data_IF_175925284634
#
_entry.id   IF_175925284634
#
_cell.length_a   1.000
_cell.length_b   1.000
_cell.length_c   1.000
_cell.angle_alpha   90.00
_cell.angle_beta   90.00
_cell.angle_gamma   90.00
#
_symmetry.space_group_name_H-M   'P 1'
#
loop_
_entity.id
_entity.type
_entity.pdbx_description
1 polymer ?
#
# COMPACT_ATOMS: atom_id res chain seq x y z
N UNK A 1 1.45 -23.75 -2.77
CA UNK A 1 2.31 -22.80 -2.82
C UNK A 1 3.26 -22.18 -1.32
N UNK A 2 3.77 -21.77 -0.67
CA UNK A 2 3.67 -21.10 0.22
C UNK A 2 3.65 -19.71 -0.40
N UNK A 3 3.18 -18.66 0.76
CA UNK A 3 2.11 -17.55 0.34
C UNK A 3 3.63 -16.52 0.47
N UNK A 4 4.95 -16.47 0.87
CA UNK A 4 6.02 -15.66 1.02
C UNK A 4 6.68 -15.89 -0.67
N UNK A 5 6.68 -17.81 -0.61
CA UNK A 5 7.15 -17.39 -2.29
C UNK A 5 6.19 -16.75 -3.31
N UNK A 6 4.78 -16.49 -2.94
CA UNK A 6 3.86 -15.53 -4.10
C UNK A 6 4.25 -14.25 -4.05
N UNK A 7 4.62 -13.79 -2.69
CA UNK A 7 5.03 -12.79 -2.79
C UNK A 7 6.42 -11.98 -3.46
N UNK A 8 7.67 -13.35 -3.11
CA UNK A 8 8.69 -12.94 -3.43
C UNK A 8 8.71 -12.92 -4.73
N UNK A 9 7.79 -13.99 -5.75
CA UNK A 9 7.50 -14.10 -7.02
C UNK A 9 7.31 -12.55 -7.60
N UNK A 10 5.88 -11.90 -6.90
CA UNK A 10 5.36 -10.51 -7.21
C UNK A 10 6.36 -9.18 -7.51
N UNK A 11 7.08 -9.53 -6.08
CA UNK A 11 8.25 -8.65 -6.20
C UNK A 11 9.31 -8.56 -7.20
N UNK A 12 9.83 -9.89 -7.71
CA UNK A 12 10.52 -10.29 -8.92
C UNK A 12 9.51 -9.88 -10.35
N UNK A 13 8.32 -10.17 -10.22
CA UNK A 13 7.40 -9.38 -11.64
C UNK A 13 7.82 -8.03 -11.88
N UNK A 14 7.34 -7.32 -10.63
CA UNK A 14 7.32 -6.02 -10.82
C UNK A 14 8.40 -5.27 -10.93
N UNK A 15 9.78 -5.96 -10.57
CA UNK A 15 11.37 -5.19 -10.46
C UNK A 15 11.74 -4.13 -11.14
N UNK A 16 11.17 -4.19 -12.13
CA UNK A 16 11.77 -2.90 -12.93
C UNK A 16 10.54 -1.59 -12.95
N UNK A 17 9.43 -1.79 -12.11
CA UNK A 17 8.65 -0.34 -12.01
C UNK A 17 9.11 0.37 -10.83
N UNK A 18 8.98 2.12 -11.32
CA UNK A 18 9.62 2.72 -9.68
C UNK A 18 9.74 2.59 -8.71
N UNK A 19 8.64 2.64 -7.79
CA UNK A 19 7.56 2.01 -6.78
C UNK A 19 8.84 0.51 -6.33
N UNK A 20 8.86 -0.29 -7.01
CA UNK A 20 9.82 -1.51 -6.57
C UNK A 20 11.05 -1.41 -6.47
N UNK A 21 11.81 -0.36 -7.42
CA UNK A 21 13.16 0.03 -7.49
C UNK A 21 13.25 0.77 -5.99
N UNK A 22 12.27 2.15 -6.04
CA UNK A 22 12.66 2.23 -4.56
C UNK A 22 12.70 2.04 -3.10
N UNK A 23 11.60 0.16 -3.14
CA UNK A 23 11.59 -0.23 -1.94
C UNK A 23 12.68 -1.38 -2.34
N UNK A 24 13.67 -1.66 -3.09
CA UNK A 24 14.53 -2.13 -3.48
C UNK A 24 15.91 -1.87 -3.11
N UNK A 25 16.22 -0.36 -3.21
CA UNK A 25 16.60 0.69 -2.92
C UNK A 25 17.16 0.46 -1.17
N UNK A 26 16.22 0.59 -0.29
CA UNK A 26 15.78 0.36 0.95
C UNK A 26 16.61 -1.07 1.77
N UNK A 27 17.35 -2.23 0.46
CA UNK A 27 17.88 -3.11 0.93
C UNK A 27 19.49 -3.03 0.73
N UNK A 28 19.80 -1.86 0.39
CA UNK A 28 21.07 -1.77 0.37
C UNK A 28 21.87 -0.75 0.86
N UNK A 29 21.07 -0.02 1.95
CA UNK A 29 21.59 0.91 2.94
C UNK A 29 22.97 0.40 3.90
N UNK A 30 23.75 0.78 4.12
CA UNK A 30 24.72 0.16 4.72
C UNK A 30 24.07 0.50 6.18
N UNK A 31 24.41 -0.58 7.25
CA UNK A 31 23.76 -0.40 8.33
C UNK A 31 24.62 0.29 9.31
N UNK A 32 24.16 1.59 10.90
CA UNK A 32 25.30 2.55 11.14
C UNK A 32 24.74 0.77 12.28
N UNK A 33 26.23 1.26 13.43
CA UNK A 33 26.66 0.40 14.71
C UNK A 33 25.65 1.14 15.80
N UNK A 34 25.42 2.13 15.75
CA UNK A 34 24.32 2.70 16.69
C UNK A 34 22.79 2.10 16.44
N UNK A 35 22.57 1.61 15.11
CA UNK A 35 20.85 1.06 15.29
C UNK A 35 21.38 -0.37 15.70
N UNK A 36 22.51 -0.93 16.03
CA UNK A 36 22.17 -2.26 16.51
C UNK A 36 22.17 -2.17 18.49
N UNK A 37 22.42 -1.07 18.99
CA UNK A 37 22.10 -1.09 20.39
C UNK A 37 20.68 -0.73 20.55
N UNK A 38 19.82 0.57 19.38
CA UNK A 38 18.73 0.55 19.59
C UNK A 38 17.41 -0.42 19.32
N UNK A 39 17.93 -1.38 18.79
CA UNK A 39 17.05 -2.73 18.51
C UNK A 39 17.14 -3.58 19.90
N UNK A 40 18.51 -3.86 20.29
CA UNK A 40 18.54 -4.54 21.42
C UNK A 40 17.97 -4.17 23.06
N UNK A 41 17.92 -3.08 22.65
CA UNK A 41 17.25 -2.45 23.98
C UNK A 41 15.98 -2.48 23.89
N UNK A 42 15.50 -2.96 22.66
CA UNK A 42 13.96 -3.25 22.52
C UNK A 42 13.83 -5.15 22.38
N UNK A 43 14.42 -5.83 22.95
CA UNK A 43 14.62 -6.99 23.12
C UNK A 43 14.39 -7.67 21.78
N UNK A 44 15.23 -7.28 21.03
CA UNK A 44 15.19 -8.04 19.47
C UNK A 44 16.40 -8.44 18.72
N UNK A 45 16.44 -9.75 19.30
CA UNK A 45 17.74 -10.22 19.45
C UNK A 45 17.53 -12.01 18.49
N UNK A 46 16.38 -11.69 17.79
CA UNK A 46 16.59 -12.87 16.45
C UNK A 46 17.51 -12.47 15.52
N UNK A 47 17.97 -13.57 14.39
CA UNK A 47 19.04 -13.14 13.63
C UNK A 47 18.52 -12.20 12.48
N UNK A 48 17.21 -12.55 12.09
CA UNK A 48 16.79 -12.12 10.94
C UNK A 48 15.85 -10.73 11.34
N UNK A 49 14.99 -10.95 12.61
CA UNK A 49 14.64 -9.52 13.01
C UNK A 49 15.48 -8.52 13.21
N UNK A 50 16.98 -8.89 14.12
CA UNK A 50 17.76 -8.21 14.78
C UNK A 50 18.37 -6.98 13.11
N UNK A 51 18.14 -7.79 11.65
CA UNK A 51 19.19 -7.57 10.62
C UNK A 51 18.25 -6.38 9.88
N UNK A 52 16.95 -6.76 10.09
CA UNK A 52 15.77 -5.81 9.61
C UNK A 52 15.68 -4.95 10.45
N UNK A 53 15.59 -4.81 11.47
CA UNK A 53 15.37 -3.27 12.54
C UNK A 53 16.35 -2.15 12.30
N UNK A 54 17.52 -2.88 12.31
CA UNK A 54 19.13 -2.20 11.95
C UNK A 54 19.20 -1.18 10.89
N UNK A 55 18.86 -2.40 10.22
CA UNK A 55 17.78 -1.51 8.68
C UNK A 55 17.10 -0.72 8.30
N UNK A 56 15.82 -1.10 8.76
CA UNK A 56 15.08 0.12 9.45
C UNK A 56 15.15 1.12 10.39
N UNK A 57 16.30 0.58 11.22
CA UNK A 57 16.45 2.05 11.73
C UNK A 57 17.78 2.94 11.15
N UNK A 58 18.12 2.50 10.77
CA UNK A 58 19.45 3.32 9.14
C UNK A 58 18.76 4.42 8.68
N UNK A 59 17.95 3.83 7.87
CA UNK A 59 16.81 4.55 6.86
C UNK A 59 16.31 5.11 7.70
N UNK A 60 16.01 5.19 8.72
CA UNK A 60 15.14 6.26 9.54
C UNK A 60 15.91 7.59 9.79
N UNK A 61 16.46 7.13 10.55
CA UNK A 61 17.40 8.39 11.28
C UNK A 61 18.36 8.75 9.53
N UNK A 62 18.62 9.03 8.52
CA UNK A 62 18.88 8.94 7.49
C UNK A 62 17.68 10.25 6.86
N UNK A 63 16.72 9.27 7.07
CA UNK A 63 15.89 10.45 6.72
C UNK A 63 15.02 11.16 7.84
N UNK A 64 15.94 11.53 8.72
CA UNK A 64 15.42 12.70 9.67
C UNK A 64 16.69 13.46 9.41
N UNK A 65 18.21 12.71 8.99
CA UNK A 65 19.24 13.71 8.77
C UNK A 65 18.77 15.22 8.08
N UNK A 66 19.39 16.40 8.47
CA UNK A 66 19.25 17.60 8.05
C UNK A 66 19.73 17.99 6.57
N UNK A 67 20.98 17.04 6.59
CA UNK A 67 21.79 16.91 5.11
C UNK A 67 20.96 15.97 4.06
N UNK A 68 19.95 15.44 4.46
CA UNK A 68 19.17 14.55 3.64
C UNK A 68 18.40 15.27 2.33
N UNK A 69 19.38 15.57 1.61
CA UNK A 69 19.34 16.15 -0.46
C UNK A 69 18.18 14.90 -0.79
N UNK A 70 17.05 15.12 -0.78
CA UNK A 70 15.94 15.03 -1.58
C UNK A 70 14.48 16.10 -1.31
N UNK A 71 14.44 16.75 -2.08
CA UNK A 71 13.39 17.36 -2.44
C UNK A 71 11.92 16.85 -1.92
N UNK A 72 12.17 15.65 -1.97
CA UNK A 72 10.74 14.82 -1.82
C UNK A 72 11.04 13.90 -0.16
N UNK A 73 11.32 14.70 0.81
CA UNK A 73 11.81 13.74 1.84
C UNK A 73 10.55 13.40 2.30
N UNK A 74 9.53 13.84 2.17
CA UNK A 74 7.80 13.67 2.75
C UNK A 74 8.16 11.97 2.36
N UNK A 75 7.85 11.98 0.67
CA UNK A 75 7.63 11.13 -0.37
C UNK A 75 8.58 9.78 -0.14
N UNK A 76 9.95 10.14 0.42
CA UNK A 76 10.92 8.94 0.86
C UNK A 76 10.09 8.36 2.07
N UNK A 77 9.48 9.95 2.97
CA UNK A 77 9.24 9.21 4.12
C UNK A 77 7.75 8.06 4.35
N UNK A 78 7.02 8.32 3.06
CA UNK A 78 5.90 7.52 2.33
C UNK A 78 6.05 5.84 2.14
N UNK A 79 7.34 5.95 1.52
CA UNK A 79 7.73 4.83 0.70
C UNK A 79 8.15 3.47 2.03
N UNK A 80 9.32 4.80 3.08
CA UNK A 80 9.87 3.95 4.15
C UNK A 80 8.27 3.34 5.06
N UNK A 81 7.22 3.97 5.17
CA UNK A 81 6.20 3.61 6.27
C UNK A 81 5.40 2.43 5.33
N UNK A 82 5.07 2.34 3.85
CA UNK A 82 4.89 1.62 3.18
C UNK A 82 5.70 0.09 3.60
N UNK A 83 6.70 0.14 3.36
CA UNK A 83 7.65 -0.84 2.92
C UNK A 83 8.16 -1.43 4.57
N UNK A 84 8.41 -0.49 5.41
CA UNK A 84 8.44 -0.84 7.09
C UNK A 84 7.10 -1.88 7.39
N UNK A 85 6.05 -1.55 7.37
CA UNK A 85 5.01 -1.70 7.56
C UNK A 85 4.50 -3.39 6.81
N UNK A 86 5.05 -3.08 5.64
CA UNK A 86 4.74 -4.53 4.17
C UNK A 86 5.68 -5.73 4.44
N UNK A 87 7.04 -5.27 4.90
CA UNK A 87 7.98 -6.30 5.66
C UNK A 87 7.27 -6.96 6.99
N UNK A 88 6.90 -5.86 8.02
CA UNK A 88 6.84 -6.47 9.17
C UNK A 88 5.46 -7.38 9.24
N UNK A 89 4.66 -6.87 8.32
CA UNK A 89 3.48 -7.81 7.72
C UNK A 89 3.80 -9.28 7.11
N UNK A 90 4.99 -9.25 6.19
CA UNK A 90 4.86 -10.48 5.62
C UNK A 90 5.52 -11.45 6.17
N UNK A 91 6.83 -10.89 7.20
CA UNK A 91 7.71 -11.71 7.82
C UNK A 91 6.96 -11.87 9.85
N UNK A 92 6.56 -11.29 10.09
CA UNK A 92 6.28 -11.12 11.71
C UNK A 92 5.06 -11.36 11.68
N UNK A 93 3.85 -11.71 11.16
CA UNK A 93 2.52 -11.60 10.70
C UNK A 93 1.91 -13.21 11.26
N UNK A 94 0.64 -13.16 11.71
CA UNK A 94 0.40 -14.32 11.33
C UNK A 94 -1.10 -14.79 10.09
N UNK A 95 -0.44 -15.23 9.30
CA UNK A 95 -0.94 -15.71 7.66
C UNK A 95 -1.73 -14.27 7.32
N UNK A 96 -0.67 -12.69 7.15
CA UNK A 96 -1.05 -12.03 7.00
C UNK A 96 -2.11 -11.02 7.33
N UNK A 97 -2.72 -11.64 8.36
CA UNK A 97 -4.39 -11.53 8.84
C UNK A 97 -3.97 -10.19 10.19
N UNK A 98 -3.06 -10.38 11.10
CA UNK A 98 -2.97 -9.57 12.18
C UNK A 98 -1.67 -10.25 12.60
N UNK A 99 -0.75 -8.91 12.95
CA UNK A 99 0.28 -9.08 13.65
C UNK A 99 0.94 -9.85 14.60
N UNK A 100 1.39 -11.79 14.41
CA UNK A 100 1.09 -13.06 14.85
C UNK A 100 1.93 -12.86 16.22
N UNK A 101 3.10 -12.68 16.13
CA UNK A 101 4.41 -12.51 17.12
C UNK A 101 4.13 -11.59 17.69
N UNK A 102 3.05 -10.97 18.37
CA UNK A 102 2.80 -9.73 18.73
C UNK A 102 4.04 -9.03 19.41
N UNK A 103 4.74 -9.63 20.26
CA UNK A 103 5.73 -8.96 20.83
C UNK A 103 6.85 -8.57 19.82
N UNK A 104 7.34 -9.30 19.26
CA UNK A 104 8.64 -9.23 18.28
C UNK A 104 7.92 -8.36 16.98
N UNK A 105 6.71 -8.42 16.56
CA UNK A 105 6.47 -6.96 15.82
C UNK A 105 6.29 -5.74 16.25
N UNK A 106 5.45 -5.71 17.94
CA UNK A 106 5.50 -4.63 18.68
C UNK A 106 7.24 -3.69 18.90
N UNK A 107 8.26 -4.77 19.10
CA UNK A 107 9.27 -3.95 19.50
C UNK A 107 9.85 -3.55 18.37
N UNK A 108 9.60 -3.97 17.42
CA UNK A 108 9.72 -3.44 15.96
C UNK A 108 9.45 -2.04 15.88
N UNK A 109 7.92 -2.09 15.99
CA UNK A 109 7.21 -0.95 15.70
C UNK A 109 7.54 0.00 17.13
N UNK A 110 7.98 -0.04 18.25
CA UNK A 110 8.25 0.48 19.14
C UNK A 110 9.54 1.04 19.01
N UNK A 111 10.64 0.54 18.58
CA UNK A 111 12.12 0.58 18.15
C UNK A 111 11.79 1.98 16.90
N UNK A 112 11.01 1.89 15.57
CA UNK A 112 10.44 2.76 14.78
C UNK A 112 10.20 4.24 15.90
N UNK A 113 8.87 4.11 16.81
CA UNK A 113 8.13 5.01 17.49
C UNK A 113 8.97 5.28 18.09
N UNK A 114 10.26 5.50 18.89
CA UNK A 114 11.23 5.55 19.74
C UNK A 114 11.87 6.50 18.88
N UNK A 115 12.50 5.93 18.30
CA UNK A 115 13.33 6.75 17.29
C UNK A 115 13.06 7.85 16.13
N UNK A 116 11.43 8.26 16.07
CA UNK A 116 10.60 8.95 15.84
C UNK A 116 10.74 10.02 16.56
N UNK A 117 10.57 9.70 17.62
CA UNK A 117 10.45 10.56 18.88
C UNK A 117 11.42 11.38 19.53
N UNK A 118 12.69 10.89 19.08
CA UNK A 118 13.99 11.54 19.22
C UNK A 118 14.10 12.61 18.50
N UNK A 119 13.84 12.84 17.37
CA UNK A 119 13.42 14.05 16.28
C UNK A 119 12.30 14.89 17.36
N UNK A 120 12.28 15.37 18.06
CA UNK A 120 11.82 16.31 19.04
C UNK A 120 10.97 17.52 18.69
N UNK A 121 12.88 18.39 18.09
CA UNK A 121 12.71 19.49 17.50
C UNK A 121 12.00 19.78 16.20
N UNK A 122 12.19 18.52 15.23
CA UNK A 122 11.86 18.25 14.14
C UNK A 122 10.56 17.85 13.49
N UNK A 123 9.53 17.63 14.35
CA UNK A 123 8.35 16.98 13.93
C UNK A 123 7.82 16.78 12.88
N UNK A 124 8.38 17.42 12.01
CA UNK A 124 8.44 17.49 10.27
C UNK A 124 8.62 16.21 9.34
N UNK A 125 10.06 15.95 10.21
CA UNK A 125 10.58 14.70 9.64
C UNK A 125 10.38 13.46 10.04
N UNK A 126 9.24 13.46 11.04
CA UNK A 126 8.85 11.84 11.39
C UNK A 126 8.35 11.03 10.73
N UNK A 127 8.81 9.84 10.61
CA UNK A 127 7.68 8.68 9.48
C UNK A 127 7.49 7.57 10.77
N UNK A 128 6.12 7.57 11.12
CA UNK A 128 5.65 6.56 11.71
C UNK A 128 4.75 5.78 10.69
N UNK A 129 4.70 4.79 11.17
CA UNK A 129 4.50 3.42 10.30
C UNK A 129 2.90 2.84 10.55
N UNK A 130 2.24 1.89 10.01
CA UNK A 130 0.47 1.94 10.34
C UNK A 130 0.99 0.59 10.66
N UNK A 131 0.55 0.20 11.69
CA UNK A 131 0.15 -1.32 12.30
C UNK A 131 -1.16 -1.79 12.15
N UNK A 132 -2.18 -1.35 11.43
CA UNK A 132 -3.19 -1.93 10.60
C UNK A 132 -2.75 -2.58 9.71
N UNK A 133 -2.33 -3.91 10.34
CA UNK A 133 -2.26 -5.12 9.31
C UNK A 133 -3.14 -5.42 8.17
N UNK A 134 -4.26 -5.31 8.25
CA UNK A 134 -5.61 -5.35 7.39
C UNK A 134 -5.73 -4.64 6.37
N UNK A 135 -5.18 -3.21 6.83
CA UNK A 135 -5.13 -2.04 5.82
C UNK A 135 -3.88 -1.81 4.82
N UNK A 136 -2.77 -2.74 5.91
CA UNK A 136 -1.36 -2.01 5.37
C UNK A 136 -0.90 -2.13 3.78
N UNK A 137 -1.36 -3.79 3.43
CA UNK A 137 -1.39 -4.65 2.18
C UNK A 137 -2.20 -3.51 0.82
N UNK A 138 -3.37 -3.45 1.63
CA UNK A 138 -3.73 -2.46 0.72
C UNK A 138 -3.64 -1.17 -0.19
N UNK A 139 -3.39 -0.06 1.24
CA UNK A 139 -2.30 0.77 1.15
C UNK A 139 -1.42 0.80 0.17
N UNK A 140 -0.50 -0.19 0.44
CA UNK A 140 0.70 -0.19 -0.06
C UNK A 140 0.35 -0.34 -1.77
N UNK A 141 -0.43 -1.38 -1.88
CA UNK A 141 -0.43 -1.75 -3.31
C UNK A 141 -1.32 -0.68 -4.06
N UNK A 142 -2.05 0.34 -3.41
CA UNK A 142 -2.70 1.49 -4.40
C UNK A 142 -1.33 2.45 -4.39
N UNK A 143 -0.67 2.86 -3.65
CA UNK A 143 -0.16 3.48 -3.65
C UNK A 143 1.00 3.43 -4.66
N UNK A 144 1.55 1.75 -4.75
CA UNK A 144 2.27 1.51 -6.05
C UNK A 144 1.51 1.17 -7.37
N UNK A 145 0.23 1.37 -7.39
CA UNK A 145 -0.48 1.49 -8.65
C UNK A 145 0.08 3.22 -8.93
N UNK A 146 0.19 3.67 -7.97
CA UNK A 146 -0.47 5.50 -8.34
C UNK A 146 1.01 5.78 -8.45
N UNK A 147 2.15 5.17 -8.15
CA UNK A 147 3.62 5.51 -8.34
C UNK A 147 4.06 4.92 -9.56
N UNK A 148 3.71 3.97 -9.75
CA UNK A 148 3.58 2.91 -11.07
C UNK A 148 2.66 2.90 -13.08
N UNK A 149 1.95 4.14 -11.93
CA UNK A 149 0.57 4.27 -13.25
C UNK A 149 0.92 4.46 -14.73
N UNK A 150 2.66 4.87 -15.32
CA UNK A 150 2.54 5.76 -16.36
C UNK A 150 3.46 4.41 -16.85
N UNK A 151 4.27 3.78 -16.37
CA UNK A 151 4.65 2.26 -16.41
C UNK A 151 3.86 1.11 -17.35
N UNK A 152 2.09 0.86 -16.95
CA UNK A 152 1.88 0.59 -17.12
C UNK A 152 1.18 0.14 -18.39
N UNK A 153 1.72 -0.26 -18.91
CA UNK A 153 1.53 -0.41 -20.92
C UNK A 153 2.46 -1.39 -21.60
N UNK A 154 1.43 -1.72 -22.91
CA UNK A 154 1.96 -2.91 -23.27
C UNK A 154 2.74 -2.54 -24.81
N UNK A 155 3.66 -1.52 -24.42
CA UNK A 155 4.48 -0.88 -25.43
C UNK A 155 5.41 -1.94 -26.07
N UNK A 156 6.31 -2.33 -25.08
CA UNK A 156 6.99 -3.79 -25.68
C UNK A 156 6.49 -4.74 -26.63
N UNK A 157 5.16 -5.06 -26.55
CA UNK A 157 4.80 -5.96 -27.28
C UNK A 157 3.94 -7.27 -26.65
N UNK A 158 4.88 -7.55 -25.41
CA UNK A 158 4.88 -8.39 -24.88
C UNK A 158 3.27 -8.80 -24.13
N UNK A 159 3.00 -10.07 -24.82
CA UNK A 159 1.58 -10.52 -24.02
C UNK A 159 1.28 -11.11 -22.82
N UNK A 160 2.57 -12.00 -22.15
CA UNK A 160 2.79 -12.09 -20.65
C UNK A 160 2.96 -10.77 -19.98
N UNK A 161 3.31 -9.92 -20.00
CA UNK A 161 3.73 -8.82 -19.52
C UNK A 161 2.48 -8.04 -19.41
N UNK A 162 1.67 -7.81 -20.88
CA UNK A 162 0.28 -6.96 -20.79
C UNK A 162 -0.60 -7.79 -20.11
N UNK A 163 -1.16 -9.25 -19.90
CA UNK A 163 -1.82 -9.74 -19.53
C UNK A 163 -1.69 -10.11 -17.84
N UNK A 164 0.01 -9.90 -17.15
CA UNK A 164 0.23 -9.10 -15.97
C UNK A 164 -0.18 -8.08 -15.62
N UNK A 165 0.09 -6.94 -16.40
CA UNK A 165 -0.48 -5.60 -15.78
C UNK A 165 -2.16 -5.53 -16.03
N UNK A 166 -2.69 -5.95 -17.14
CA UNK A 166 -3.95 -6.48 -16.89
C UNK A 166 -4.87 -6.93 -15.62
N UNK A 167 -4.24 -8.45 -15.44
CA UNK A 167 -4.61 -8.44 -13.89
C UNK A 167 -4.36 -7.84 -12.62
N UNK A 168 -3.42 -7.09 -12.74
CA UNK A 168 -2.77 -6.28 -11.54
C UNK A 168 -3.73 -5.29 -11.25
N UNK A 169 -3.67 -4.58 -12.61
CA UNK A 169 -4.75 -3.47 -12.75
C UNK A 169 -6.20 -3.64 -12.14
N UNK A 170 -6.79 -4.72 -12.70
CA UNK A 170 -8.08 -5.51 -12.01
C UNK A 170 -8.40 -5.42 -10.89
N UNK A 171 -7.30 -6.17 -9.92
CA UNK A 171 -7.30 -6.54 -8.97
C UNK A 171 -7.36 -5.12 -7.88
N UNK A 172 -6.13 -3.87 -8.86
CA UNK A 172 -6.36 -2.47 -8.19
C UNK A 172 -7.57 -2.01 -8.53
N UNK A 173 -8.67 -2.12 -9.45
CA UNK A 173 -9.61 -1.53 -9.52
C UNK A 173 -10.98 -1.91 -8.58
N UNK A 174 -11.23 -2.87 -8.02
CA UNK A 174 -11.52 -3.56 -6.80
C UNK A 174 -11.25 -3.03 -5.42
N UNK A 175 -10.08 -2.99 -5.33
CA UNK A 175 -9.62 -2.03 -4.20
C UNK A 175 -9.93 -0.40 -4.28
N UNK A 176 -9.36 0.30 -5.66
CA UNK A 176 -10.08 1.59 -5.66
C UNK A 176 -11.44 2.18 -5.24
N UNK A 177 -12.36 1.23 -5.49
CA UNK A 177 -13.61 1.04 -5.43
C UNK A 177 -13.94 1.47 -4.67
N UNK A 178 -13.27 0.45 -3.42
CA UNK A 178 -13.68 -0.09 -2.20
C UNK A 178 -13.39 1.31 -0.99
N UNK A 179 -11.66 1.94 -1.40
CA UNK A 179 -11.42 2.74 -0.99
C UNK A 179 -12.19 4.94 -1.30
N UNK A 180 -12.18 4.55 -2.39
CA UNK A 180 -13.50 5.97 -2.84
C UNK A 180 -14.53 5.71 -2.31
N UNK A 181 -15.34 4.61 -2.47
CA UNK A 181 -16.86 4.46 -2.08
C UNK A 181 -17.20 4.42 -0.43
N UNK A 182 -16.61 3.77 -0.01
CA UNK A 182 -16.58 2.79 1.27
C UNK A 182 -15.79 3.51 2.46
N UNK A 183 -14.67 4.07 2.00
CA UNK A 183 -13.63 4.35 3.14
C UNK A 183 -13.92 5.83 2.86
N UNK A 184 -14.59 6.63 1.81
CA UNK A 184 -14.56 8.19 1.95
C UNK A 184 -13.06 8.06 1.25
N UNK A 185 -11.98 8.20 0.78
CA UNK A 185 -11.31 8.87 0.29
C UNK A 185 -10.88 9.79 -0.46
N UNK A 186 -12.03 10.34 -1.07
CA UNK A 186 -11.99 11.02 -2.15
C UNK A 186 -13.64 11.98 -1.55
N UNK A 187 -13.72 13.31 -1.15
CA UNK A 187 -14.42 14.02 -0.84
C UNK A 187 -15.68 14.29 -2.32
N UNK A 188 -17.05 14.33 -2.43
CA UNK A 188 -17.54 14.36 -3.67
C UNK A 188 -17.60 16.05 -4.09
N UNK A 189 -17.19 17.48 -3.06
CA UNK A 189 -17.60 18.36 -3.86
C UNK A 189 -16.25 18.98 -4.42
N UNK A 190 -14.80 18.34 -4.75
CA UNK A 190 -13.74 19.03 -4.72
C UNK A 190 -12.74 17.94 -5.37
N UNK A 191 -13.28 16.61 -5.30
CA UNK A 191 -11.70 15.81 -5.60
C UNK A 191 -10.52 15.90 -4.22
N UNK A 192 -11.08 16.47 -3.25
CA UNK A 192 -9.34 16.67 -1.73
C UNK A 192 -9.98 15.42 -1.50
N UNK A 193 -8.56 14.86 -1.38
CA UNK A 193 -8.33 13.61 -0.69
C UNK A 193 -8.37 13.65 0.91
N UNK A 194 -9.15 12.87 1.26
CA UNK A 194 -9.65 12.20 2.90
C UNK A 194 -8.00 12.31 3.67
N UNK A 195 -7.61 13.38 4.70
CA UNK A 195 -6.51 13.34 4.92
C UNK A 195 -5.96 11.97 5.79
N UNK A 196 -6.73 10.94 5.95
CA UNK A 196 -6.39 9.50 6.69
C UNK A 196 -5.96 8.74 5.14
N UNK A 197 -6.47 9.31 3.92
CA UNK A 197 -6.06 8.91 2.55
C UNK A 197 -4.77 9.13 2.13
N UNK A 198 -4.05 10.04 2.19
CA UNK A 198 -3.16 11.09 1.55
C UNK A 198 -1.89 10.72 1.17
N UNK A 199 -1.21 9.23 1.93
CA UNK A 199 -0.45 8.42 2.13
C UNK A 199 -0.40 7.81 0.80
N UNK A 200 -1.27 7.36 0.14
CA UNK A 200 -1.76 6.11 -0.39
C UNK A 200 -2.70 6.45 -1.38
N UNK A 201 -3.56 7.51 -1.74
CA UNK A 201 -4.87 7.44 -2.59
C UNK A 201 -4.40 8.81 -3.25
N UNK A 202 -5.09 8.81 -4.34
CA UNK A 202 -5.39 10.04 -5.70
C UNK A 202 -6.46 10.44 -6.64
N UNK A 203 -7.11 11.10 -5.79
CA UNK A 203 -8.98 11.08 -6.37
C UNK A 203 -8.82 11.41 -7.85
N UNK A 204 -7.82 12.06 -8.56
CA UNK A 204 -8.04 12.46 -9.83
C UNK A 204 -8.65 11.54 -10.69
N UNK A 205 -9.51 11.87 -11.55
CA UNK A 205 -10.19 11.03 -12.67
C UNK A 205 -8.95 9.52 -13.57
N UNK A 206 -8.27 10.77 -13.60
CA UNK A 206 -7.37 10.26 -14.45
C UNK A 206 -6.08 9.00 -14.28
N UNK A 207 -6.23 9.14 -12.75
CA UNK A 207 -5.71 7.95 -12.24
C UNK A 207 -7.16 6.49 -12.01
N UNK A 208 -8.27 6.82 -12.11
CA UNK A 208 -8.95 5.64 -12.18
C UNK A 208 -8.82 4.25 -12.89
N UNK A 209 -8.60 3.17 -12.27
CA UNK A 209 -8.09 2.02 -12.86
C UNK A 209 -9.16 1.34 -13.62
N UNK A 210 -10.56 1.83 -14.05
CA UNK A 210 -11.03 1.46 -14.71
C UNK A 210 -11.11 1.82 -16.17
N UNK A 211 -10.44 3.35 -16.55
CA UNK A 211 -9.97 4.13 -17.69
C UNK A 211 -8.87 2.97 -17.90
N UNK A 212 -7.78 2.42 -17.37
CA UNK A 212 -6.36 2.37 -17.79
C UNK A 212 -6.90 0.63 -18.12
N UNK A 213 -8.02 0.21 -17.67
CA UNK A 213 -8.08 -1.72 -18.00
C UNK A 213 -8.27 -1.25 -19.33
N UNK A 214 -9.72 -0.38 -19.89
CA UNK A 214 -10.09 -0.42 -21.07
C UNK A 214 -8.98 0.01 -21.84
N UNK A 215 -7.89 1.19 -21.79
CA UNK A 215 -6.79 1.03 -22.68
C UNK A 215 -5.97 -0.30 -22.71
N UNK A 216 -5.75 -1.09 -21.89
CA UNK A 216 -5.24 -1.97 -21.80
C UNK A 216 -5.59 -3.19 -22.38
N UNK A 217 -7.03 -3.36 -22.40
CA UNK A 217 -7.76 -4.38 -23.09
C UNK A 217 -7.52 -3.94 -24.48
N UNK A 218 -7.63 -2.69 -24.83
CA UNK A 218 -7.86 -2.36 -26.58
C UNK A 218 -6.61 -2.78 -26.92
N UNK A 219 -5.26 -2.25 -26.28
CA UNK A 219 -3.20 -2.48 -26.34
C UNK A 219 -3.69 -4.22 -26.40
N UNK A 220 -3.98 -5.28 -25.99
CA UNK A 220 -4.27 -6.57 -25.70
C UNK A 220 -4.67 -7.07 -27.15
N UNK A 221 -5.95 -6.54 -27.56
CA UNK A 221 -6.98 -6.97 -28.72
C UNK A 221 -5.64 -6.72 -29.93
N UNK A 222 -4.91 -5.37 -30.10
CA UNK A 222 -4.45 -4.98 -31.20
C UNK A 222 -3.30 -5.77 -31.29
N UNK A 223 -2.12 -6.47 -29.75
CA UNK A 223 -1.28 -7.62 -29.85
C UNK A 223 -1.93 -9.00 -30.59
N UNK A 224 -3.09 -9.42 -30.26
CA UNK A 224 -3.88 -10.47 -30.49
C UNK A 224 -4.01 -10.44 -31.99
N UNK A 225 -5.02 -9.81 -32.82
CA UNK A 225 -4.68 -9.41 -33.90
C UNK A 225 -3.16 -9.29 -34.51
N UNK A 226 -2.77 -8.38 -34.29
CA UNK A 226 -1.20 -8.53 -35.00
C UNK A 226 -0.70 -10.08 -35.26
N UNK A 227 -0.81 -11.03 -34.54
CA UNK A 227 -0.32 -12.38 -34.11
C UNK A 227 -1.12 -13.06 -35.18
N UNK A 228 -2.50 -13.41 -35.31
CA UNK A 228 -3.58 -14.04 -36.08
C UNK A 228 -3.38 -13.68 -37.57
N UNK A 229 -3.08 -12.57 -37.62
CA UNK A 229 -3.10 -12.25 -39.43
C UNK A 229 -1.17 -12.47 -40.22
N UNK A 230 -0.28 -12.86 -38.94
CA UNK A 230 0.43 -13.17 -39.62
C UNK A 230 1.46 -11.92 -40.73
N UNK A 231 0.97 -10.82 -40.22
CA UNK A 231 1.47 -9.83 -41.86
C UNK A 231 1.71 -8.54 -41.04
N UNK A 232 1.82 -8.31 -39.47
CA UNK A 232 2.61 -6.98 -39.59
C UNK A 232 3.72 -7.38 -39.10
N UNK A 233 4.92 -6.18 -39.78
CA UNK A 233 5.82 -6.32 -38.98
C UNK A 233 5.87 -5.36 -37.81
N UNK A 234 6.88 -6.08 -36.78
CA UNK A 234 6.62 -5.64 -35.32
C UNK A 234 6.73 -4.35 -35.01
N UNK A 235 7.42 -3.06 -35.98
CA UNK A 235 7.48 -1.78 -36.00
C UNK A 235 6.07 -1.02 -35.99
N UNK A 236 5.40 -1.88 -36.99
CA UNK A 236 3.55 -1.56 -37.50
C UNK A 236 2.86 -1.91 -36.00
N UNK A 237 3.14 -3.07 -35.34
CA UNK A 237 2.42 -3.41 -34.05
C UNK A 237 2.25 -2.50 -33.09
N UNK A 238 3.93 -1.96 -32.71
CA UNK A 238 4.44 -1.15 -31.96
C UNK A 238 4.07 0.40 -31.78
N UNK A 239 3.69 0.65 -33.72
CA UNK A 239 3.47 1.40 -33.45
C UNK A 239 1.95 1.76 -33.25
N UNK A 240 0.96 1.16 -33.33
CA UNK A 240 -0.33 1.03 -33.08
C UNK A 240 -0.58 1.03 -31.93
N UNK A 241 0.09 -0.15 -31.09
CA UNK A 241 0.11 -0.09 -29.24
C UNK A 241 0.67 1.53 -28.87
N UNK A 242 1.33 1.89 -29.21
CA UNK A 242 2.32 3.12 -29.10
C UNK A 242 0.96 4.64 -29.46
N UNK A 243 -0.07 4.34 -30.38
CA UNK A 243 -1.01 5.62 -30.46
C UNK A 243 -1.61 5.45 -29.36
N UNK A 244 -2.57 3.98 -29.25
CA UNK A 244 -3.71 3.58 -28.20
C UNK A 244 -3.55 4.03 -26.91
N UNK A 245 -2.01 4.00 -26.63
CA UNK A 245 -1.50 4.43 -25.24
C UNK A 245 -1.41 5.81 -25.14
N UNK A 246 -1.00 6.57 -26.83
CA UNK A 246 -1.56 8.29 -26.46
C UNK A 246 -2.31 8.39 -26.20
N UNK A 247 -3.31 7.79 -26.97
CA UNK A 247 -4.60 8.41 -27.17
C UNK A 247 -5.07 8.14 -25.76
N UNK A 248 -4.86 6.96 -24.96
CA UNK A 248 -5.15 7.48 -23.52
C UNK A 248 -4.83 8.47 -22.59
N UNK A 249 -3.47 8.54 -22.98
CA UNK A 249 -2.89 9.76 -22.23
C UNK A 249 -3.44 11.07 -22.76
N UNK A 250 -4.12 11.57 -23.78
CA UNK A 250 -4.38 12.30 -24.49
C UNK A 250 -6.07 12.63 -23.65
N UNK A 251 -6.37 11.39 -23.33
CA UNK A 251 -7.80 11.70 -23.11
C UNK A 251 -8.22 11.94 -21.53
N UNK A 252 -6.75 11.17 -20.56
CA UNK A 252 -7.14 11.27 -19.25
C UNK A 252 -5.80 12.48 -18.23
N UNK A 253 -4.30 12.13 -19.18
CA UNK A 253 -3.64 12.63 -18.52
C UNK A 253 -2.87 11.94 -18.55
N UNK A 254 -1.27 12.10 -18.39
CA UNK A 254 -0.42 11.48 -18.28
C UNK A 254 1.02 11.91 -16.94
N UNK A 255 0.33 12.49 -15.95
CA UNK A 255 1.31 13.19 -15.27
C UNK A 255 1.57 12.12 -14.30
N UNK A 256 2.68 12.06 -13.60
CA UNK A 256 3.57 11.44 -12.82
C UNK A 256 2.43 11.73 -11.32
N UNK A 257 2.33 10.77 -10.52
CA UNK A 257 2.37 11.32 -8.89
C UNK A 257 3.74 11.54 -8.55
N UNK A 258 3.96 12.94 -7.92
CA UNK A 258 5.36 13.07 -7.71
C UNK A 258 5.58 13.22 -5.89
N UNK A 259 4.40 13.32 -5.62
CA UNK A 259 4.46 12.84 -4.08
C UNK A 259 3.16 12.53 -3.58
N UNK A 260 3.26 12.06 -2.34
CA UNK A 260 2.53 11.50 -1.46
C UNK A 260 2.81 12.56 0.48
N UNK A 261 1.73 12.81 0.88
CA UNK A 261 1.83 13.02 2.46
C UNK A 261 2.18 12.13 3.09
N UNK A 262 3.26 11.81 3.85
CA UNK A 262 3.37 11.01 4.93
C UNK A 262 2.04 11.12 5.82
N UNK A 263 2.12 9.58 6.54
CA UNK A 263 1.05 9.42 7.74
C UNK A 263 1.89 10.06 9.21
N UNK A 264 0.70 11.13 9.80
CA UNK A 264 1.23 10.92 11.26
C UNK A 264 0.86 10.75 12.48
N UNK A 265 1.78 11.00 13.63
CA UNK A 265 1.39 10.25 14.60
C UNK A 265 -0.22 10.30 14.96
N UNK A 266 -1.10 11.45 14.87
CA UNK A 266 -2.30 11.80 15.37
C UNK A 266 -3.14 11.11 14.23
N UNK A 267 -2.79 11.02 12.69
CA UNK A 267 -3.58 9.95 11.99
C UNK A 267 -3.70 8.87 12.24
N UNK A 268 -2.49 8.35 12.59
CA UNK A 268 -2.52 6.54 13.09
C UNK A 268 -3.44 6.84 14.52
N UNK A 269 -3.43 7.80 15.39
CA UNK A 269 -4.05 7.30 16.50
C UNK A 269 -5.66 7.59 16.09
N UNK A 270 -5.66 8.39 15.89
CA UNK A 270 -7.45 8.81 14.84
C UNK A 270 -7.85 7.58 14.64
N UNK A 271 -7.72 6.96 13.42
CA UNK A 271 -7.81 5.19 12.66
C UNK A 271 -7.96 4.62 14.18
N UNK A 272 -6.85 4.37 14.79
CA UNK A 272 -6.72 3.48 16.15
C UNK A 272 -8.10 3.29 16.99
N UNK A 273 -8.54 5.12 17.11
CA UNK A 273 -9.71 4.89 18.34
C UNK A 273 -10.68 5.06 17.71
N UNK A 274 -10.98 5.26 15.99
CA UNK A 274 -12.22 4.80 15.48
C UNK A 274 -12.51 3.68 15.10
N UNK A 275 -10.98 2.27 14.80
CA UNK A 275 -11.65 1.38 14.98
C UNK A 275 -12.03 0.85 16.44
N UNK A 276 -11.48 0.80 17.18
CA UNK A 276 -11.41 0.60 18.49
C UNK A 276 -13.56 0.68 18.83
N UNK A 277 -13.87 2.60 18.66
CA UNK A 277 -15.40 2.68 18.79
C UNK A 277 -16.10 1.87 18.32
N UNK A 278 -15.94 1.58 16.85
CA UNK A 278 -16.72 0.52 16.00
C UNK A 278 -16.90 -0.49 16.43
N UNK A 279 -15.80 -0.97 17.03
CA UNK A 279 -16.26 -2.58 17.41
C UNK A 279 -16.56 -2.37 18.76
N UNK A 280 -16.87 -1.14 19.86
CA UNK A 280 -17.11 -1.57 20.67
C UNK A 280 -18.74 -0.91 20.66
N UNK A 281 -18.74 -0.91 19.84
CA UNK A 281 -20.30 0.19 19.64
C UNK A 281 -20.85 -1.58 18.69
N UNK A 282 -20.35 -2.16 17.79
CA UNK A 282 -21.17 -3.45 17.71
C UNK A 282 -20.98 -4.44 18.34
N UNK A 283 -20.13 -4.76 19.39
CA UNK A 283 -20.15 -5.69 20.76
C UNK A 283 -21.56 -5.16 21.23
N UNK A 284 -21.48 -4.18 21.89
CA UNK A 284 -22.83 -3.39 22.27
C UNK A 284 -24.32 -3.88 21.73
N UNK A 285 -24.32 -3.40 20.62
CA UNK A 285 -25.59 -3.81 20.00
C UNK A 285 -25.88 -5.51 19.56
N UNK A 286 -24.56 -6.11 19.15
CA UNK A 286 -25.07 -7.53 19.52
C UNK A 286 -25.57 -8.09 20.64
N UNK A 287 -24.81 -7.77 21.78
CA UNK A 287 -25.68 -7.81 23.22
C UNK A 287 -27.09 -7.68 23.58
N UNK A 288 -26.88 -5.88 23.22
CA UNK A 288 -28.67 -5.50 23.29
C UNK A 288 -29.29 -6.08 22.24
N UNK A 289 -29.28 -7.14 20.96
CA UNK A 289 -30.07 -7.77 20.22
C UNK A 289 -30.57 -9.11 20.94
N UNK A 290 -29.51 -9.85 21.49
CA UNK A 290 -29.67 -11.10 21.56
C UNK A 290 -30.20 -10.80 23.46
N UNK A 291 -29.98 -9.32 24.11
CA UNK A 291 -30.74 -9.59 25.04
C UNK A 291 -32.59 -9.45 25.04
N UNK A 292 -32.15 -8.67 23.81
CA UNK A 292 -33.84 -8.05 23.50
C UNK A 292 -34.77 -9.33 22.85
N UNK A 293 -33.60 -10.14 22.59
CA UNK A 293 -34.32 -11.57 21.74
C UNK A 293 -34.73 -12.63 22.82
N UNK A 294 -34.24 -12.65 23.96
CA UNK A 294 -34.70 -13.43 24.87
C UNK A 294 -35.49 -13.03 25.69
N UNK A 295 -36.11 -11.82 25.85
CA UNK A 295 -37.02 -10.75 26.34
C UNK A 295 -38.06 -11.23 25.48
N UNK A 296 -38.24 -11.31 24.39
CA UNK A 296 -39.07 -11.51 23.31
C UNK A 296 -39.57 -13.36 23.31
N UNK A 297 -38.23 -13.47 23.35
CA UNK A 297 -39.08 -14.98 23.44
C UNK A 297 -39.50 -15.39 25.11
N UNK A 298 -39.05 -15.49 25.97
CA UNK A 298 -39.93 -15.70 27.45
C UNK A 298 -41.23 -14.87 27.09
N UNK A 299 -41.53 -13.87 26.57
CA UNK A 299 -42.62 -13.25 26.29
C UNK A 299 -43.35 -14.28 25.20
N UNK A 300 -42.91 -14.60 24.43
CA UNK A 300 -43.90 -15.78 23.26
C UNK A 300 -44.24 -16.92 24.12
N UNK A 301 -43.14 -17.39 24.76
CA UNK A 301 -43.39 -18.42 25.79
C UNK A 301 -44.26 -18.69 26.86
N UNK A 302 -44.71 -17.60 27.22
CA UNK A 302 -45.58 -17.51 27.98
C UNK A 302 -47.16 -17.16 27.41
N UNK A 303 -47.13 -16.80 26.73
CA UNK A 303 -48.58 -16.87 25.62
C UNK A 303 -48.81 -17.51 25.28
N UNK A 304 -48.27 -18.76 25.13
CA UNK A 304 -48.44 -20.28 24.53
C UNK A 304 -48.60 -21.31 25.52
N UNK A 305 -48.69 -21.04 27.34
CA UNK A 305 -49.05 -22.43 28.19
C UNK A 305 -49.84 -21.60 28.71
#
# INVERSE_FOLDING_TARGET
MNRILQNIRKDQEFSHLPAYQKYNGFNYFRVTRDAEEICEKQGIQDGEAKNFCKRAVTILKNLHSSNYYSQNRKDDCVYFQHWFSDQVRRKFSNNDKYFSNYELSNNLFDVINNVNYEEKDHPDRRCYASRNAGSVKVEKDLHDYFRNFNHINCKDGDREKCRMYYNYVNYINDIYKQRKENNLCCYLVDETVERECTHYFNCKDQYNPKHLLESLKNQIEIIERGNTHGNFRSEELNQRIASEVQNYQSSYGSHEVTSFAPQDFNILNERLLRTRKIHNGLILGVMIGVFLGLLFYIKVSKITQ
#
